data_IF_771478433849
#
_entry.id   IF_771478433849
#
_cell.length_a   1.000
_cell.length_b   1.000
_cell.length_c   1.000
_cell.angle_alpha   90.00
_cell.angle_beta   90.00
_cell.angle_gamma   90.00
#
_symmetry.space_group_name_H-M   'P 1'
#
loop_
_entity.id
_entity.type
_entity.pdbx_description
1 polymer ?
#
# COMPACT_ATOMS: atom_id res chain seq x y z
N UNK A 1 -0.41 25.69 -0.01
CA UNK A 1 0.04 25.22 -1.76
C UNK A 1 -0.30 23.77 -1.75
N UNK A 2 -0.85 23.72 -2.95
CA UNK A 2 -1.65 22.48 -3.04
C UNK A 2 -0.25 21.52 -3.84
N UNK A 3 -0.16 20.32 -2.79
CA UNK A 3 1.24 19.79 -2.48
C UNK A 3 1.51 18.84 -4.24
N UNK A 4 2.17 19.17 -4.95
CA UNK A 4 2.20 18.90 -6.03
C UNK A 4 2.75 17.25 -5.96
N UNK A 5 3.15 16.39 -5.22
CA UNK A 5 3.41 15.05 -4.91
C UNK A 5 2.11 14.62 -5.20
N UNK A 6 1.11 14.76 -4.41
CA UNK A 6 -0.44 14.69 -3.95
C UNK A 6 -1.00 14.15 -5.35
N UNK A 7 -0.78 15.47 -6.30
CA UNK A 7 -1.81 16.31 -7.21
C UNK A 7 -0.97 14.85 -8.45
N UNK A 8 0.23 14.62 -8.50
CA UNK A 8 1.01 13.41 -9.47
C UNK A 8 0.47 12.06 -9.08
N UNK A 9 0.64 12.00 -8.02
CA UNK A 9 -0.08 10.31 -7.50
C UNK A 9 -1.24 10.14 -7.85
N UNK A 10 -2.12 11.13 -7.49
CA UNK A 10 -3.91 10.83 -8.24
C UNK A 10 -3.60 11.14 -9.65
N UNK A 11 -3.15 11.86 -10.19
CA UNK A 11 -3.26 12.14 -11.77
C UNK A 11 -2.71 10.71 -12.46
N UNK A 12 -1.53 10.20 -11.65
CA UNK A 12 -0.97 8.84 -12.11
C UNK A 12 -2.00 7.32 -12.23
N UNK A 13 -2.65 7.71 -10.42
CA UNK A 13 -3.57 6.40 -10.12
C UNK A 13 -4.69 6.81 -11.18
N UNK A 14 -5.66 7.46 -11.69
CA UNK A 14 -6.46 8.08 -12.53
C UNK A 14 -6.33 7.27 -14.19
N UNK A 15 -4.95 7.97 -14.13
CA UNK A 15 -4.54 7.29 -15.93
C UNK A 15 -4.18 6.12 -15.93
N UNK A 16 -3.95 5.34 -15.11
CA UNK A 16 -2.89 3.89 -14.76
C UNK A 16 -4.40 2.98 -15.06
N UNK A 17 -5.51 4.00 -14.34
CA UNK A 17 -6.76 2.85 -13.74
C UNK A 17 -7.48 2.24 -14.78
N UNK A 18 -6.99 0.91 -14.51
CA UNK A 18 -7.99 -0.21 -15.35
C UNK A 18 -7.61 -0.36 -17.04
N UNK A 19 -5.97 0.29 -17.22
CA UNK A 19 -5.64 0.71 -18.98
C UNK A 19 -3.98 -0.01 -18.77
N UNK A 20 -4.21 -1.26 -18.93
CA UNK A 20 -3.23 -2.32 -19.46
C UNK A 20 -1.80 -1.79 -19.87
N UNK A 21 -2.48 -1.38 -21.29
CA UNK A 21 -1.61 -0.52 -22.10
C UNK A 21 -0.54 0.49 -21.29
N UNK A 22 -1.31 1.66 -20.78
CA UNK A 22 -0.68 2.50 -19.93
C UNK A 22 0.06 2.02 -18.71
N UNK A 23 -0.57 0.53 -18.09
CA UNK A 23 0.94 0.14 -17.11
C UNK A 23 1.67 -0.33 -17.59
N UNK A 24 1.94 -1.34 -18.69
CA UNK A 24 2.88 -1.35 -19.54
C UNK A 24 3.71 -0.72 -19.45
N UNK A 25 3.54 0.59 -20.29
CA UNK A 25 4.39 1.68 -20.42
C UNK A 25 4.74 2.50 -19.17
N UNK A 26 4.14 2.80 -18.28
CA UNK A 26 4.37 3.12 -16.95
C UNK A 26 5.97 2.01 -16.50
N UNK A 27 5.77 0.81 -16.29
CA UNK A 27 6.89 -0.17 -15.87
C UNK A 27 7.51 0.24 -16.93
N UNK A 28 7.92 0.14 -18.22
CA UNK A 28 9.30 0.19 -19.19
C UNK A 28 9.85 1.56 -19.08
N UNK A 29 9.04 2.50 -18.55
CA UNK A 29 9.33 3.82 -18.45
C UNK A 29 9.78 4.32 -17.07
N UNK A 30 10.37 2.94 -16.27
CA UNK A 30 10.91 2.85 -14.71
C UNK A 30 9.85 3.83 -14.03
N UNK A 31 8.89 3.70 -13.86
CA UNK A 31 7.88 4.09 -13.06
C UNK A 31 8.08 3.69 -11.74
N UNK A 32 8.27 2.45 -11.45
CA UNK A 32 8.11 1.19 -10.47
C UNK A 32 8.99 2.09 -9.64
N UNK A 33 10.65 2.49 -9.92
CA UNK A 33 11.18 2.83 -8.50
C UNK A 33 10.84 4.54 -7.78
N UNK A 34 10.24 4.91 -9.13
CA UNK A 34 9.48 6.46 -8.28
C UNK A 34 8.26 5.89 -7.60
N UNK A 35 6.96 5.37 -8.07
CA UNK A 35 6.00 4.58 -6.80
C UNK A 35 6.91 4.36 -5.59
N UNK A 36 7.35 2.69 -5.65
CA UNK A 36 7.83 2.69 -4.40
C UNK A 36 8.57 3.41 -3.58
N UNK A 37 9.34 4.35 -4.45
CA UNK A 37 10.03 5.60 -3.44
C UNK A 37 8.57 6.02 -2.50
N UNK A 38 7.63 6.24 -3.15
CA UNK A 38 6.94 7.11 -2.58
C UNK A 38 6.12 6.63 -1.74
N UNK A 39 5.70 5.22 -1.94
CA UNK A 39 5.28 4.32 -0.59
C UNK A 39 5.92 3.92 0.53
N UNK A 40 7.22 3.79 0.00
CA UNK A 40 8.38 3.57 1.85
C UNK A 40 8.41 4.88 2.82
N UNK A 41 8.13 6.06 2.22
CA UNK A 41 7.94 6.84 2.82
C UNK A 41 7.08 6.95 3.60
N UNK A 42 7.93 6.97 5.17
CA UNK A 42 7.20 6.84 6.89
C UNK A 42 7.16 8.00 7.06
N UNK A 43 6.67 9.27 6.65
CA UNK A 43 6.07 9.89 6.91
C UNK A 43 4.92 10.69 8.12
N UNK A 44 4.09 9.71 8.26
CA UNK A 44 2.97 9.15 8.95
C UNK A 44 3.39 8.89 10.22
N UNK A 45 4.30 8.35 10.63
CA UNK A 45 4.97 8.14 12.03
C UNK A 45 6.25 9.21 12.15
N UNK A 46 6.81 9.30 11.53
CA UNK A 46 7.85 10.26 11.99
C UNK A 46 7.51 11.52 12.63
N UNK A 47 6.25 11.96 12.06
CA UNK A 47 5.94 13.48 12.47
C UNK A 47 4.74 13.48 13.88
N UNK A 48 4.02 12.38 14.18
CA UNK A 48 3.67 12.03 15.46
C UNK A 48 4.36 12.05 16.46
N UNK A 49 5.59 12.16 16.57
CA UNK A 49 7.11 12.41 17.37
C UNK A 49 7.32 13.72 17.56
N UNK A 50 7.15 14.73 16.63
CA UNK A 50 6.69 16.10 17.00
C UNK A 50 5.63 16.62 17.17
N UNK A 51 5.57 17.29 18.40
CA UNK A 51 4.62 17.97 19.13
C UNK A 51 3.20 18.73 18.18
N UNK A 52 3.46 18.86 17.12
CA UNK A 52 2.37 19.65 16.37
C UNK A 52 3.11 19.45 15.00
N UNK A 53 1.73 18.11 14.60
CA UNK A 53 1.28 17.96 13.24
C UNK A 53 0.04 18.28 13.02
N UNK A 54 -0.48 19.21 12.48
CA UNK A 54 -1.78 19.48 11.94
C UNK A 54 -2.22 18.91 11.33
N UNK A 55 -3.78 18.65 11.63
CA UNK A 55 -4.84 17.08 11.30
C UNK A 55 -4.37 17.91 9.39
N UNK A 56 -4.35 18.86 8.84
CA UNK A 56 -4.54 18.64 7.61
C UNK A 56 -2.95 17.96 7.25
N UNK A 57 -1.95 18.03 7.32
CA UNK A 57 -0.67 17.63 7.24
C UNK A 57 -0.16 15.72 7.08
N UNK A 58 -1.71 15.52 8.20
CA UNK A 58 -1.71 14.01 8.53
C UNK A 58 -2.90 13.30 7.33
N UNK A 59 -4.38 14.30 6.92
CA UNK A 59 -5.21 13.79 6.05
C UNK A 59 -4.14 14.09 4.72
N UNK A 60 -3.41 14.41 4.03
CA UNK A 60 -2.40 14.83 2.82
C UNK A 60 -1.73 13.07 2.68
N UNK A 61 -0.70 12.95 4.33
CA UNK A 61 -0.11 11.87 3.94
C UNK A 61 -0.81 10.51 3.49
N UNK A 62 -2.04 10.43 4.48
CA UNK A 62 -3.16 9.34 4.27
C UNK A 62 -3.66 8.90 2.65
N UNK A 63 -3.81 9.86 2.18
CA UNK A 63 -4.02 10.43 1.40
C UNK A 63 -2.96 9.49 -0.21
N UNK A 64 -2.13 10.20 0.53
CA UNK A 64 -0.84 9.65 -0.63
C UNK A 64 -0.41 8.31 -0.35
N UNK A 65 -0.56 8.05 0.86
CA UNK A 65 -0.49 6.25 1.13
C UNK A 65 -1.63 5.44 0.08
N UNK A 66 -2.74 6.10 0.38
CA UNK A 66 -4.27 5.60 -0.30
C UNK A 66 -3.59 5.56 -1.64
N UNK A 67 -3.22 6.45 -2.23
CA UNK A 67 -2.84 6.51 -3.78
C UNK A 67 -2.02 5.44 -4.20
N UNK A 68 -0.86 5.52 -3.45
CA UNK A 68 0.39 4.84 -3.86
C UNK A 68 -0.22 3.10 -3.53
N UNK A 69 -1.02 2.70 -2.91
CA UNK A 69 -1.48 1.73 -2.41
C UNK A 69 -2.53 1.35 -3.52
N UNK A 70 -3.23 1.99 -3.79
CA UNK A 70 -4.43 2.12 -4.61
C UNK A 70 -3.97 1.83 -6.23
N UNK A 71 -2.74 2.18 -7.08
CA UNK A 71 -1.89 2.68 -7.76
C UNK A 71 -1.12 0.51 -8.19
N UNK A 72 -0.25 0.30 -6.97
CA UNK A 72 0.17 -0.44 -6.44
C UNK A 72 -0.74 -2.05 -6.65
N UNK A 73 -1.77 -2.19 -6.37
CA UNK A 73 -2.63 -3.01 -6.52
C UNK A 73 -4.07 -2.90 -8.11
N UNK A 74 -3.73 -1.91 -7.95
CA UNK A 74 -3.83 -1.99 -9.52
C UNK A 74 -2.56 -2.53 -10.70
N UNK A 75 -1.88 -2.00 -10.54
CA UNK A 75 -0.66 -2.87 -11.41
C UNK A 75 -0.77 -4.27 -11.04
N UNK A 76 -0.60 -4.94 -9.47
CA UNK A 76 -0.48 -6.25 -9.51
C UNK A 76 -1.98 -7.04 -10.09
N UNK A 77 -2.72 -6.58 -10.29
CA UNK A 77 -4.21 -6.71 -10.91
C UNK A 77 -3.73 -7.02 -12.87
N UNK A 78 -3.91 -5.61 -13.11
CA UNK A 78 -4.01 -5.69 -14.47
C UNK A 78 -2.21 -6.15 -14.94
N UNK A 79 -1.10 -6.33 -14.54
CA UNK A 79 -0.35 -6.95 -15.68
C UNK A 79 -0.24 -7.89 -15.62
N UNK A 80 0.46 -8.81 -16.50
CA UNK A 80 0.82 -9.83 -17.08
C UNK A 80 2.37 -10.02 -17.22
N UNK A 81 2.83 -11.43 -17.04
CA UNK A 81 4.41 -11.80 -17.57
C UNK A 81 5.38 -10.81 -16.82
N UNK A 82 6.34 -10.65 -17.79
CA UNK A 82 7.17 -10.32 -17.62
C UNK A 82 7.38 -8.68 -16.77
N UNK A 83 5.93 -7.65 -17.44
CA UNK A 83 5.70 -6.74 -16.64
C UNK A 83 4.94 -7.44 -15.00
N UNK A 84 4.18 -8.06 -14.66
CA UNK A 84 4.06 -8.93 -13.61
C UNK A 84 4.96 -9.12 -12.76
N UNK A 85 5.95 -9.94 -13.34
CA UNK A 85 6.88 -10.44 -12.61
C UNK A 85 7.68 -9.27 -11.85
N UNK A 86 7.88 -7.84 -13.15
CA UNK A 86 9.00 -6.64 -12.89
C UNK A 86 8.06 -6.10 -11.46
N UNK A 87 6.52 -5.87 -11.41
CA UNK A 87 6.42 -5.29 -10.36
C UNK A 87 5.89 -6.92 -8.58
N UNK A 88 6.16 -7.65 -9.21
CA UNK A 88 6.18 -8.66 -7.57
C UNK A 88 7.45 -8.72 -7.27
N UNK A 89 8.67 -8.23 -7.81
CA UNK A 89 10.25 -8.91 -7.51
C UNK A 89 10.05 -7.44 -6.43
N UNK A 90 9.61 -6.63 -7.10
CA UNK A 90 9.69 -5.31 -5.61
C UNK A 90 9.29 -5.56 -4.63
N UNK A 91 8.57 -6.49 -4.20
CA UNK A 91 8.45 -6.85 -3.04
C UNK A 91 9.56 -7.68 -2.60
N UNK A 92 10.95 -8.55 -3.03
CA UNK A 92 11.57 -9.19 -2.55
C UNK A 92 12.57 -8.53 -2.27
N UNK A 93 12.70 -7.27 -2.78
CA UNK A 93 13.93 -6.27 -2.77
C UNK A 93 14.52 -6.09 -1.37
N UNK A 94 15.43 -5.61 -0.92
CA UNK A 94 15.90 -4.99 0.72
C UNK A 94 15.95 -5.95 1.55
N UNK A 95 15.51 -7.22 1.56
CA UNK A 95 15.04 -8.16 2.96
C UNK A 95 13.70 -8.10 3.31
N UNK A 96 12.66 -7.53 1.42
CA UNK A 96 11.22 -7.70 2.10
C UNK A 96 11.13 -5.97 2.21
N UNK A 97 11.70 -5.07 2.23
CA UNK A 97 11.18 -4.12 3.24
C UNK A 97 9.66 -3.76 3.01
N UNK A 98 9.58 -3.65 1.43
CA UNK A 98 8.10 -3.35 1.22
C UNK A 98 6.89 -4.58 1.45
N UNK A 99 7.30 -5.63 2.04
CA UNK A 99 6.18 -6.38 2.73
C UNK A 99 6.00 -6.01 4.24
N UNK A 100 7.36 -5.24 5.03
CA UNK A 100 7.53 -4.62 6.39
C UNK A 100 6.60 -3.72 6.21
N UNK A 101 6.67 -2.39 5.37
CA UNK A 101 5.57 -1.53 5.12
C UNK A 101 4.35 -1.37 5.01
N UNK A 102 4.41 -2.74 4.27
CA UNK A 102 2.73 -3.71 3.80
C UNK A 102 1.93 -3.43 5.32
N UNK A 103 2.73 -4.44 6.20
CA UNK A 103 2.28 -4.74 7.61
C UNK A 103 2.14 -3.65 8.39
N UNK A 104 3.32 -2.77 8.55
CA UNK A 104 2.98 -1.46 9.22
C UNK A 104 1.74 -0.72 8.87
N UNK A 105 1.46 -0.42 7.60
CA UNK A 105 0.34 0.29 6.87
C UNK A 105 -1.18 -0.60 7.41
N UNK A 106 -1.01 -1.44 7.23
CA UNK A 106 -2.13 -2.67 7.50
C UNK A 106 -2.20 -2.21 9.06
N UNK A 107 -1.47 -2.23 10.44
CA UNK A 107 -1.67 -2.20 11.51
C UNK A 107 -2.41 -0.57 11.81
N UNK A 108 -1.69 0.18 10.94
CA UNK A 108 -2.07 1.54 11.24
C UNK A 108 -3.32 2.08 10.93
N UNK A 109 -3.75 1.88 9.62
CA UNK A 109 -5.11 1.64 9.41
C UNK A 109 -6.15 0.35 9.98
N UNK A 110 -5.72 -0.19 10.22
CA UNK A 110 -6.86 -1.16 11.39
C UNK A 110 -7.33 -0.37 12.50
N UNK A 111 -5.96 -0.14 13.49
CA UNK A 111 -6.43 0.72 14.39
C UNK A 111 -7.16 2.53 14.13
N UNK A 112 -6.83 2.67 12.75
CA UNK A 112 -7.26 4.11 12.83
C UNK A 112 -8.82 3.93 12.42
N UNK A 113 -9.26 2.80 11.70
CA UNK A 113 -10.67 2.12 11.81
C UNK A 113 -11.36 1.96 12.92
N UNK A 114 -10.66 0.98 14.01
CA UNK A 114 -10.52 1.04 15.31
C UNK A 114 -11.11 2.35 16.02
N UNK A 115 -10.87 2.83 15.67
CA UNK A 115 -10.77 4.22 16.49
C UNK A 115 -11.87 5.27 16.24
N UNK A 116 -11.99 5.33 14.76
CA UNK A 116 -13.03 6.25 14.01
C UNK A 116 -14.59 5.68 14.75
N UNK A 117 -15.27 6.61 14.65
CA UNK A 117 -16.82 6.49 15.15
C UNK A 117 -17.66 5.86 13.54
N UNK A 118 -18.46 5.10 13.59
CA UNK A 118 -18.96 4.50 12.64
C UNK A 118 -19.67 6.09 11.48
N UNK A 119 -19.72 6.91 12.04
CA UNK A 119 -20.44 8.28 11.42
C UNK A 119 -19.30 8.61 10.63
N UNK A 120 -18.43 8.49 10.84
CA UNK A 120 -17.06 9.25 9.73
C UNK A 120 -16.12 7.99 8.96
N UNK A 121 -16.28 6.89 9.00
CA UNK A 121 -16.39 5.58 8.33
C UNK A 121 -16.31 5.88 6.83
N UNK A 122 -15.02 6.34 5.62
CA UNK A 122 -15.09 6.16 4.30
C UNK A 122 -13.66 5.56 4.10
N UNK A 123 -12.40 6.77 4.03
CA UNK A 123 -11.29 6.66 3.24
C UNK A 123 -10.50 5.91 4.28
N UNK A 124 -10.33 5.60 5.70
CA UNK A 124 -9.58 4.55 5.96
C UNK A 124 -10.20 3.46 5.66
N UNK A 125 -11.10 2.73 5.76
CA UNK A 125 -11.85 1.33 5.74
C UNK A 125 -11.37 1.30 4.14
N UNK A 126 -12.08 1.73 3.37
CA UNK A 126 -11.02 2.08 1.78
C UNK A 126 -10.04 1.11 1.63
N UNK A 127 -8.89 1.93 2.10
CA UNK A 127 -7.41 2.05 2.58
C UNK A 127 -6.85 0.82 2.99
N UNK A 128 -7.61 0.22 3.97
CA UNK A 128 -7.19 -0.67 4.88
C UNK A 128 -7.83 -2.19 4.42
N UNK A 129 -9.33 -1.87 3.07
CA UNK A 129 -9.13 -3.30 2.18
C UNK A 129 -7.98 -3.29 0.95
N UNK A 130 -7.73 -2.12 0.34
CA UNK A 130 -6.77 -2.15 -0.25
C UNK A 130 -5.64 -3.04 0.19
N UNK A 131 -5.01 -2.24 1.31
CA UNK A 131 -4.14 -2.93 2.11
C UNK A 131 -3.99 -4.55 2.17
N UNK A 132 -5.33 -5.24 2.70
CA UNK A 132 -5.65 -6.57 2.87
C UNK A 132 -5.25 -7.35 1.33
N UNK A 133 -6.49 -6.41 0.60
CA UNK A 133 -5.95 -7.27 -0.99
C UNK A 133 -4.61 -7.37 -1.38
N UNK A 134 -3.74 -6.56 -1.25
CA UNK A 134 -2.64 -6.68 -1.67
C UNK A 134 -1.78 -7.87 -0.69
N UNK A 135 -2.04 -7.98 0.37
CA UNK A 135 -1.35 -8.91 1.17
C UNK A 135 -1.79 -10.34 1.09
N UNK A 136 -3.12 -10.36 0.69
CA UNK A 136 -3.59 -11.90 0.43
C UNK A 136 -3.26 -11.95 -1.24
N UNK A 137 -3.37 -11.46 -2.05
CA UNK A 137 -2.92 -11.17 -3.48
C UNK A 137 -1.70 -11.98 -3.49
N UNK A 138 -0.94 -10.92 -2.71
CA UNK A 138 1.14 -11.66 -2.67
C UNK A 138 0.79 -13.21 -1.71
N UNK A 139 0.59 -13.47 -1.03
CA UNK A 139 0.15 -15.20 0.04
C UNK A 139 -0.16 -15.56 -1.17
N UNK A 140 -1.24 -15.09 -1.87
CA UNK A 140 -1.47 -16.26 -2.98
C UNK A 140 -0.74 -16.63 -4.09
N UNK A 141 -0.05 -15.92 -4.20
CA UNK A 141 0.97 -16.46 -5.14
C UNK A 141 1.99 -17.44 -5.17
N UNK A 142 1.89 -18.04 -4.06
CA UNK A 142 3.24 -19.11 -3.26
C UNK A 142 4.02 -19.13 -3.39
N UNK A 143 4.44 -17.80 -3.59
CA UNK A 143 6.14 -17.81 -3.61
C UNK A 143 6.59 -18.11 -2.21
N UNK A 144 7.87 -18.84 -1.75
CA UNK A 144 8.09 -19.73 -0.54
C UNK A 144 8.95 -18.34 0.70
N UNK A 145 9.73 -17.81 -0.54
CA UNK A 145 10.21 -16.69 0.50
C UNK A 145 9.43 -15.59 1.55
N UNK A 146 8.37 -15.15 0.55
CA UNK A 146 7.36 -14.37 0.56
C UNK A 146 6.38 -14.90 1.68
N UNK A 147 6.19 -16.15 1.23
CA UNK A 147 4.99 -16.65 2.39
C UNK A 147 5.94 -16.85 3.99
N UNK A 148 6.73 -17.34 3.72
CA UNK A 148 7.87 -16.98 4.82
C UNK A 148 7.93 -15.99 6.13
N UNK A 149 7.91 -15.38 5.10
CA UNK A 149 8.30 -13.44 5.43
C UNK A 149 7.00 -13.55 6.41
N UNK A 150 5.94 -13.35 5.89
CA UNK A 150 4.64 -13.10 6.23
C UNK A 150 4.30 -13.93 7.46
N UNK A 151 4.67 -15.09 7.56
CA UNK A 151 4.56 -16.17 8.62
C UNK A 151 5.03 -15.28 9.89
N UNK A 152 6.52 -14.89 9.39
CA UNK A 152 7.45 -14.61 10.51
C UNK A 152 6.54 -13.00 11.28
N UNK A 153 5.88 -12.11 10.31
CA UNK A 153 5.74 -10.72 10.31
C UNK A 153 4.49 -10.78 10.97
N UNK A 154 3.56 -11.93 11.16
CA UNK A 154 2.70 -12.05 11.68
C UNK A 154 2.20 -12.62 13.22
N UNK A 155 3.35 -13.56 13.20
CA UNK A 155 3.66 -13.82 14.65
C UNK A 155 4.33 -13.62 15.13
N UNK A 156 5.34 -12.23 14.72
CA UNK A 156 6.01 -10.83 15.73
C UNK A 156 4.90 -10.27 16.43
N UNK A 157 4.12 -10.21 15.68
CA UNK A 157 3.09 -8.65 15.86
C UNK A 157 1.69 -9.26 16.24
N UNK A 158 1.54 -10.34 16.62
CA UNK A 158 0.56 -11.05 16.94
C UNK A 158 -1.25 -10.72 16.00
N UNK A 159 -0.84 -10.46 14.62
CA UNK A 159 -1.81 -10.59 13.45
C UNK A 159 -2.27 -11.61 13.21
N UNK A 160 -3.81 -12.16 13.89
CA UNK A 160 -4.00 -13.36 13.16
C UNK A 160 -4.34 -13.17 11.88
N UNK A 161 -4.41 -14.14 11.34
CA UNK A 161 -4.48 -14.39 9.39
C UNK A 161 -6.03 -14.27 9.03
N UNK A 162 -7.02 -14.63 10.52
CA UNK A 162 -8.32 -14.19 10.54
C UNK A 162 -8.73 -13.13 10.09
N UNK A 163 -7.92 -12.15 10.70
CA UNK A 163 -8.41 -10.72 11.10
C UNK A 163 -8.29 -9.84 8.94
N UNK A 164 -7.03 -10.62 8.51
CA UNK A 164 -7.02 -9.97 7.47
C UNK A 164 -7.99 -10.70 6.07
N UNK A 165 -8.74 -11.68 6.61
CA UNK A 165 -9.57 -12.14 6.15
C UNK A 165 -11.30 -11.55 6.56
N UNK A 166 -11.25 -11.11 7.25
CA UNK A 166 -12.69 -10.20 7.80
C UNK A 166 -12.83 -8.67 6.99
N UNK A 167 -12.07 -8.43 7.04
CA UNK A 167 -12.34 -7.30 5.90
C UNK A 167 -12.35 -7.20 4.97
N UNK A 168 -11.99 -7.81 4.28
CA UNK A 168 -12.29 -8.30 2.65
C UNK A 168 -13.37 -9.10 2.21
N UNK A 169 -14.35 -9.36 2.82
CA UNK A 169 -15.89 -9.70 2.28
C UNK A 169 -16.62 -8.55 2.28
#
# INVERSE_FOLDING_TARGET
>A
QRNLRSFIIKSLNFALEQRAKLCSKFIEMSGLPVLFSFFMRKDSQKKKKKAYVYKQDQDEIEEDEHSCISLISNLLRITKGVEFDRVFYKFKENKFEKIDRLIELHKYYTNKVKTTPEEEEDDGYFTLQIIDFVIIFLINLKDFDIEDHFKLLLEMHGINKIDIQKVSM
#
